data_IF_764311369460
#
_entry.id   IF_764311369460
#
_cell.length_a   1.000
_cell.length_b   1.000
_cell.length_c   1.000
_cell.angle_alpha   90.00
_cell.angle_beta   90.00
_cell.angle_gamma   90.00
#
_symmetry.space_group_name_H-M   'P 1'
#
loop_
_entity.id
_entity.type
_entity.pdbx_description
1 polymer ?
#
# COMPACT_ATOMS: atom_id res chain seq x y z
N UNK A 1 8.85 -11.75 -19.01
CA UNK A 1 7.63 -11.83 -17.80
C UNK A 1 7.49 -11.02 -16.71
N UNK A 2 8.13 -11.40 -15.44
CA UNK A 2 7.74 -11.19 -13.77
C UNK A 2 7.98 -9.27 -13.93
N UNK A 3 9.26 -8.80 -14.67
CA UNK A 3 9.72 -7.58 -14.91
C UNK A 3 8.63 -6.29 -15.32
N UNK A 4 8.21 -6.77 -16.19
CA UNK A 4 7.18 -6.20 -16.98
C UNK A 4 5.66 -6.09 -16.30
N UNK A 5 5.55 -6.66 -15.88
CA UNK A 5 4.43 -7.00 -14.80
C UNK A 5 4.81 -6.03 -13.39
N UNK A 6 5.76 -5.97 -12.98
CA UNK A 6 6.04 -5.08 -12.21
C UNK A 6 6.14 -3.89 -12.28
N UNK A 7 6.87 -4.07 -13.78
CA UNK A 7 6.91 -2.35 -14.03
C UNK A 7 5.72 -1.72 -14.09
N UNK A 8 4.69 -1.97 -14.86
CA UNK A 8 3.44 -1.73 -15.39
C UNK A 8 2.77 -1.63 -13.98
N UNK A 9 2.55 -2.55 -12.88
CA UNK A 9 2.30 -2.05 -11.53
C UNK A 9 2.26 -1.12 -11.22
N UNK A 10 3.51 -0.51 -11.07
CA UNK A 10 4.63 0.23 -10.43
C UNK A 10 4.03 1.20 -11.04
N UNK A 11 3.93 1.82 -12.57
CA UNK A 11 3.45 3.08 -13.56
C UNK A 11 2.26 3.43 -13.02
N UNK A 12 1.95 2.51 -12.83
CA UNK A 12 0.18 2.58 -12.73
C UNK A 12 -0.39 2.88 -11.23
N UNK A 13 0.66 2.56 -10.02
CA UNK A 13 0.20 2.91 -9.05
C UNK A 13 0.90 4.45 -8.82
N UNK A 14 2.13 4.64 -9.13
CA UNK A 14 2.85 5.95 -9.22
C UNK A 14 1.58 7.43 -9.86
N UNK A 15 1.18 6.65 -11.01
CA UNK A 15 0.05 7.48 -11.33
C UNK A 15 -1.21 8.00 -11.26
N UNK A 16 -1.93 6.64 -10.01
CA UNK A 16 -2.54 6.84 -9.19
C UNK A 16 -2.60 8.13 -7.86
N UNK A 17 -1.26 7.46 -7.25
CA UNK A 17 -0.60 8.91 -6.45
C UNK A 17 -0.65 10.11 -7.06
N UNK A 18 -0.20 10.34 -7.95
CA UNK A 18 -0.02 11.60 -8.82
C UNK A 18 -1.15 12.40 -8.59
N UNK A 19 -2.05 11.51 -9.01
CA UNK A 19 -3.67 11.99 -9.14
C UNK A 19 -4.57 12.25 -7.90
N UNK A 20 -3.84 11.31 -6.99
CA UNK A 20 -4.44 11.73 -5.66
C UNK A 20 -4.83 12.47 -4.84
N UNK A 21 -5.42 13.01 -3.97
CA UNK A 21 -5.49 15.04 -3.29
C UNK A 21 -4.31 14.51 -2.26
N UNK A 22 -4.00 13.59 -1.97
CA UNK A 22 -2.36 13.72 -0.89
C UNK A 22 -0.95 14.14 -1.68
N UNK A 23 -1.00 13.81 -2.93
CA UNK A 23 -0.10 13.17 -3.97
C UNK A 23 0.63 12.59 -2.76
N UNK A 24 2.36 12.60 -3.49
CA UNK A 24 3.28 12.19 -2.90
C UNK A 24 3.44 12.14 -1.70
N UNK A 25 3.39 11.87 -0.70
CA UNK A 25 3.48 11.35 0.84
C UNK A 25 5.33 11.26 1.18
N UNK A 26 5.82 12.23 1.48
CA UNK A 26 6.97 11.96 1.97
C UNK A 26 7.11 11.79 3.44
N UNK A 27 7.71 10.79 4.44
CA UNK A 27 7.80 10.97 5.82
C UNK A 27 9.21 11.11 6.21
N UNK A 28 9.23 11.98 7.22
CA UNK A 28 10.14 12.15 7.96
C UNK A 28 10.67 11.57 8.88
N UNK A 29 11.69 11.61 9.62
CA UNK A 29 12.30 10.68 10.85
C UNK A 29 11.32 11.47 12.22
N UNK A 30 10.49 10.44 12.74
CA UNK A 30 10.42 10.81 14.11
C UNK A 30 8.63 11.35 13.83
N UNK A 31 8.22 10.87 12.67
CA UNK A 31 6.76 11.09 11.96
C UNK A 31 6.24 9.14 12.50
N UNK A 32 4.67 9.28 13.50
CA UNK A 32 4.53 7.81 13.25
C UNK A 32 3.70 7.78 12.06
N UNK A 33 4.06 6.55 11.73
CA UNK A 33 3.32 5.94 10.22
C UNK A 33 2.57 4.19 10.51
N UNK A 34 1.44 4.02 9.53
CA UNK A 34 0.98 2.68 9.74
C UNK A 34 1.31 2.22 8.62
N UNK A 35 1.76 0.62 8.93
CA UNK A 35 2.14 0.24 7.51
C UNK A 35 0.52 -0.83 7.30
N UNK A 36 -0.06 -0.68 5.83
CA UNK A 36 -1.26 -1.47 5.38
C UNK A 36 -1.07 -2.80 5.09
N UNK A 37 -1.58 -3.74 5.80
CA UNK A 37 -1.30 -5.30 5.74
C UNK A 37 -1.71 -5.48 4.24
N UNK A 38 -0.80 -5.45 3.21
CA UNK A 38 -1.36 -5.78 1.99
C UNK A 38 -1.39 -7.43 1.34
N UNK A 39 -0.96 -8.05 2.11
CA UNK A 39 -1.20 -9.46 2.09
C UNK A 39 -2.26 -10.19 2.47
N UNK A 40 -2.80 -9.56 3.88
CA UNK A 40 -3.78 -10.18 4.45
C UNK A 40 -4.80 -9.52 3.66
N UNK A 41 -4.82 -8.09 3.29
CA UNK A 41 -6.03 -7.45 1.82
C UNK A 41 -6.41 -8.51 0.63
N UNK A 42 -4.80 -9.22 0.22
CA UNK A 42 -5.31 -9.82 -0.91
C UNK A 42 -5.73 -10.93 -0.84
N UNK A 43 -5.67 -11.71 0.45
CA UNK A 43 -6.68 -13.70 0.35
C UNK A 43 -7.86 -12.81 0.67
N UNK A 44 -8.50 -14.24 0.41
CA UNK A 44 -9.86 -14.24 0.99
C UNK A 44 -10.07 -14.80 2.50
N UNK A 45 -9.18 -15.32 3.42
CA UNK A 45 -8.88 -15.46 4.46
C UNK A 45 -10.32 -15.53 5.59
N UNK A 46 -10.34 -15.87 6.27
CA UNK A 46 -11.39 -15.26 7.47
C UNK A 46 -10.31 -14.30 8.39
N UNK A 47 -9.07 -14.73 8.41
CA UNK A 47 -8.08 -13.55 9.04
C UNK A 47 -8.33 -12.04 8.56
N UNK A 48 -8.53 -11.69 7.63
CA UNK A 48 -8.73 -10.61 6.71
C UNK A 48 -10.18 -10.25 7.42
N UNK A 49 -11.31 -10.95 7.50
CA UNK A 49 -12.51 -10.24 8.34
C UNK A 49 -11.96 -9.79 9.91
N UNK A 50 -11.35 -10.23 10.77
CA UNK A 50 -11.11 -10.02 12.29
C UNK A 50 -9.71 -9.13 12.71
N UNK A 51 -8.95 -9.28 11.64
CA UNK A 51 -7.70 -8.34 11.89
C UNK A 51 -7.91 -7.01 11.25
N UNK A 52 -6.65 -6.23 12.24
CA UNK A 52 -6.37 -4.90 11.76
C UNK A 52 -5.60 -5.08 10.23
N UNK A 53 -6.26 -3.87 9.50
CA UNK A 53 -5.68 -3.66 8.07
C UNK A 53 -4.19 -2.95 7.69
N UNK A 54 -3.98 -2.15 9.56
CA UNK A 54 -3.15 -0.97 9.53
C UNK A 54 -2.17 -1.56 10.95
N UNK A 55 -1.14 -1.59 10.30
CA UNK A 55 -0.56 -1.33 12.41
C UNK A 55 -0.96 -0.56 12.83
N UNK A 56 -0.17 -0.38 14.14
CA UNK A 56 -0.24 0.22 15.02
C UNK A 56 1.01 1.47 14.56
N UNK A 57 1.24 2.82 14.77
CA UNK A 57 1.80 3.49 14.54
C UNK A 57 2.90 3.92 14.76
#
# INVERSE_FOLDING_TARGET
EAVHHAVRRKTAFDRRVRASKAGVVNFEKGQLVQVYENKLASTLSTERKIAPMWSPP
#
